data_IF_464127882882
#
_entry.id   IF_464127882882
#
_cell.length_a   1.000
_cell.length_b   1.000
_cell.length_c   1.000
_cell.angle_alpha   90.00
_cell.angle_beta   90.00
_cell.angle_gamma   90.00
#
_symmetry.space_group_name_H-M   'P 1'
#
loop_
_entity.id
_entity.type
_entity.pdbx_description
1 polymer ?
#
# COMPACT_ATOMS: atom_id res chain seq x y z
N UNK A 1 0.88 15.20 -37.34
CA UNK A 1 0.47 14.53 -37.40
C UNK A 1 0.30 13.67 -36.10
N UNK A 2 -0.16 13.67 -34.70
CA UNK A 2 -0.15 12.94 -34.03
C UNK A 2 1.20 12.03 -33.61
N UNK A 3 1.30 12.58 -32.18
CA UNK A 3 2.21 11.92 -31.24
C UNK A 3 1.50 10.51 -30.49
N UNK A 4 2.09 9.29 -31.03
CA UNK A 4 1.09 8.40 -31.02
C UNK A 4 1.33 7.94 -28.81
N UNK A 5 0.51 8.11 -28.12
CA UNK A 5 0.73 7.04 -26.82
C UNK A 5 1.47 5.96 -26.96
N UNK A 6 2.66 5.79 -26.04
CA UNK A 6 3.02 4.93 -25.99
C UNK A 6 2.15 4.24 -24.93
N UNK A 7 0.94 3.47 -25.12
CA UNK A 7 0.07 2.83 -24.16
C UNK A 7 1.52 1.81 -23.93
N UNK A 8 2.23 1.88 -22.38
CA UNK A 8 3.13 1.06 -21.72
C UNK A 8 2.11 0.18 -21.23
N UNK A 9 1.37 -0.82 -22.44
CA UNK A 9 0.42 -1.90 -21.91
C UNK A 9 1.09 -2.92 -21.16
N UNK A 10 2.15 -2.85 -20.31
CA UNK A 10 2.66 -3.28 -18.73
C UNK A 10 2.92 -2.29 -17.47
N UNK A 11 2.03 -1.12 -17.94
CA UNK A 11 2.36 -0.25 -16.62
C UNK A 11 1.95 -0.55 -15.50
N UNK A 12 2.35 -0.77 -14.31
CA UNK A 12 2.52 -1.27 -12.91
C UNK A 12 1.71 0.01 -12.36
N UNK A 13 1.59 0.42 -11.18
CA UNK A 13 1.08 1.32 -10.79
C UNK A 13 2.18 1.35 -9.24
N UNK A 14 2.60 2.29 -8.59
CA UNK A 14 3.40 2.62 -7.92
C UNK A 14 3.22 3.25 -6.84
N UNK A 15 3.10 3.23 -5.39
CA UNK A 15 2.89 4.21 -4.27
C UNK A 15 4.00 4.20 -3.86
N UNK A 16 4.11 5.30 -3.30
CA UNK A 16 5.21 6.15 -2.76
C UNK A 16 4.48 6.49 -0.98
N UNK A 17 5.67 6.12 -0.02
CA UNK A 17 5.43 5.90 1.38
C UNK A 17 6.03 7.36 1.47
N UNK A 18 5.71 8.46 1.84
CA UNK A 18 6.26 9.75 2.57
C UNK A 18 6.59 9.86 4.33
N UNK A 19 7.60 9.80 4.53
CA UNK A 19 7.68 10.21 6.02
C UNK A 19 6.90 11.94 6.34
N UNK A 20 6.64 11.91 7.48
CA UNK A 20 6.35 13.23 7.96
C UNK A 20 6.84 14.00 8.74
N UNK A 21 7.69 13.59 9.33
CA UNK A 21 8.79 13.78 10.55
C UNK A 21 9.82 14.64 10.09
N UNK A 22 10.41 14.44 9.04
CA UNK A 22 11.58 15.39 8.57
C UNK A 22 10.86 16.65 8.05
N UNK A 23 9.52 17.04 8.06
CA UNK A 23 9.09 18.32 7.95
C UNK A 23 8.03 19.15 5.92
N UNK A 24 8.35 17.82 5.15
CA UNK A 24 7.81 18.39 4.32
C UNK A 24 8.06 17.52 3.06
N UNK A 25 6.91 16.88 2.05
CA UNK A 25 6.53 16.17 1.08
C UNK A 25 7.70 16.75 -0.32
N UNK A 26 9.03 16.43 -0.24
CA UNK A 26 10.46 16.73 -1.24
C UNK A 26 10.36 15.00 -1.18
N UNK A 27 10.62 15.34 -2.90
CA UNK A 27 11.15 13.85 -3.29
C UNK A 27 12.31 13.16 -2.34
N UNK A 28 13.34 13.72 -1.89
CA UNK A 28 14.21 12.88 -1.14
C UNK A 28 13.22 12.47 0.07
N UNK A 29 12.19 12.87 0.52
CA UNK A 29 11.27 12.48 1.77
C UNK A 29 10.77 10.83 1.58
N UNK A 30 11.08 10.82 0.23
CA UNK A 30 9.80 8.48 -0.02
C UNK A 30 10.96 8.11 0.78
N UNK A 31 10.43 7.33 2.04
CA UNK A 31 10.96 5.96 2.57
C UNK A 31 10.75 4.68 1.83
N UNK A 32 9.99 4.84 0.94
CA UNK A 32 9.87 3.21 -0.01
C UNK A 32 9.03 3.81 -1.18
N UNK A 33 8.92 2.97 -2.21
CA UNK A 33 8.57 3.00 -3.46
C UNK A 33 7.75 1.07 -3.50
N UNK A 34 6.55 1.13 -3.59
CA UNK A 34 6.18 0.34 -3.28
C UNK A 34 5.11 -0.13 -4.66
N UNK A 35 6.07 -1.46 -5.46
CA UNK A 35 5.59 -1.21 -6.86
C UNK A 35 4.60 -2.87 -7.23
N UNK A 36 4.08 -2.91 -8.45
CA UNK A 36 3.82 -4.25 -8.70
C UNK A 36 2.01 -3.86 -8.45
N UNK A 37 1.21 -3.11 -8.49
CA UNK A 37 -0.16 -3.13 -8.45
C UNK A 37 -0.54 -2.81 -9.92
N UNK A 38 -1.59 -3.92 -10.39
CA UNK A 38 -2.21 -4.43 -11.40
C UNK A 38 -3.25 -3.20 -11.97
N UNK A 39 -3.59 -2.54 -11.29
CA UNK A 39 -4.47 -1.14 -11.40
C UNK A 39 -4.37 0.24 -10.84
N UNK A 40 -5.20 1.00 -11.06
CA UNK A 40 -5.00 2.36 -9.70
C UNK A 40 -5.86 2.18 -8.75
N UNK A 41 -6.99 1.56 -8.84
CA UNK A 41 -8.02 1.26 -7.76
C UNK A 41 -7.21 0.64 -6.66
N UNK A 42 -6.45 -0.70 -6.80
CA UNK A 42 -5.63 -1.28 -6.26
C UNK A 42 -4.90 -0.69 -5.55
N UNK A 43 -3.88 0.55 -6.57
CA UNK A 43 -3.17 1.29 -5.88
C UNK A 43 -3.40 2.42 -4.68
N UNK A 44 -4.64 3.08 -5.07
CA UNK A 44 -5.35 4.15 -4.32
C UNK A 44 -6.29 3.29 -3.04
N UNK A 45 -6.34 1.73 -2.92
CA UNK A 45 -7.05 1.02 -2.11
C UNK A 45 -5.91 1.07 -0.89
N UNK A 46 -4.61 0.41 -1.60
CA UNK A 46 -3.33 -0.04 -0.60
C UNK A 46 -3.10 1.44 0.43
N UNK A 47 -3.09 2.85 -0.80
CA UNK A 47 -2.22 4.02 -0.13
C UNK A 47 -3.88 4.61 1.40
N UNK A 48 -4.62 4.42 0.62
CA UNK A 48 -6.17 5.11 1.73
C UNK A 48 -5.95 3.68 3.34
N UNK A 49 -5.56 2.29 2.60
CA UNK A 49 -5.18 1.60 3.86
C UNK A 49 -4.25 1.96 5.04
N UNK A 50 -3.17 2.15 4.13
CA UNK A 50 -1.97 2.26 4.50
C UNK A 50 -1.93 3.65 5.46
N UNK A 51 -2.30 4.75 5.00
CA UNK A 51 -2.14 6.43 6.16
C UNK A 51 -3.30 5.88 7.11
N UNK A 52 -4.38 5.13 6.66
CA UNK A 52 -5.18 4.91 8.08
C UNK A 52 -4.88 4.20 9.24
N UNK A 53 -4.26 2.67 8.86
CA UNK A 53 -3.10 1.98 9.54
C UNK A 53 -2.06 3.41 10.48
N UNK A 54 -1.36 4.36 9.41
CA UNK A 54 -0.12 5.02 10.03
C UNK A 54 -1.11 6.29 11.09
N UNK A 55 -1.92 6.55 10.89
CA UNK A 55 -2.63 7.49 11.78
C UNK A 55 -3.32 6.72 13.02
N UNK A 56 -3.94 5.66 12.75
CA UNK A 56 -3.97 5.03 13.80
C UNK A 56 -3.11 4.32 15.37
N UNK A 57 -1.89 4.24 14.41
CA UNK A 57 -0.51 4.52 15.30
C UNK A 57 -0.26 5.49 15.89
N UNK A 58 -0.43 6.37 14.99
CA UNK A 58 -0.61 7.87 16.00
C UNK A 58 -1.83 8.13 17.41
N UNK A 59 -3.14 7.49 17.14
CA UNK A 59 -4.04 7.13 18.38
C UNK A 59 -3.42 6.81 19.65
N UNK A 60 -3.30 7.89 20.82
CA UNK A 60 -2.97 7.23 21.99
C UNK A 60 -4.90 7.56 22.34
N UNK A 61 -4.91 6.62 23.56
CA UNK A 61 -6.16 6.33 24.24
C UNK A 61 -6.82 7.83 24.97
N UNK A 62 -7.68 8.39 24.49
CA UNK A 62 -8.35 9.67 24.85
C UNK A 62 -7.72 11.01 24.09
N UNK A 63 -6.83 10.47 23.25
CA UNK A 63 -6.86 11.45 22.22
C UNK A 63 -8.03 12.15 21.61
N UNK A 64 -7.93 13.86 21.13
CA UNK A 64 -8.63 14.10 20.45
C UNK A 64 -8.56 13.62 19.33
N UNK A 65 -9.50 14.18 17.82
CA UNK A 65 -9.16 14.05 16.73
C UNK A 65 -7.83 15.14 16.09
N UNK A 66 -7.68 16.35 17.00
CA UNK A 66 -6.52 17.62 16.65
C UNK A 66 -5.48 16.56 16.84
N UNK A 67 -5.45 15.93 18.52
CA UNK A 67 -3.91 15.41 19.00
C UNK A 67 -3.62 14.24 17.99
N UNK A 68 -4.52 13.56 17.43
CA UNK A 68 -4.21 12.51 16.33
C UNK A 68 -3.97 13.16 15.11
N UNK A 69 -4.06 14.08 14.67
CA UNK A 69 -3.74 14.67 13.63
C UNK A 69 -2.37 15.37 14.01
N UNK A 70 -2.11 15.80 14.83
CA UNK A 70 -0.87 16.66 15.31
C UNK A 70 0.60 15.38 15.46
N UNK A 71 0.04 14.47 16.08
CA UNK A 71 0.70 13.12 16.31
C UNK A 71 1.23 12.88 14.67
N UNK A 72 0.39 12.48 14.17
CA UNK A 72 0.37 11.93 12.64
C UNK A 72 1.10 12.78 11.88
N UNK A 73 1.20 13.97 11.87
CA UNK A 73 1.80 14.93 11.18
C UNK A 73 3.21 14.97 11.49
N UNK A 74 3.70 14.41 12.75
CA UNK A 74 5.00 14.48 13.53
C UNK A 74 5.69 13.51 13.25
N UNK A 75 5.07 12.45 13.18
CA UNK A 75 5.35 11.13 13.55
C UNK A 75 4.97 10.06 12.57
N UNK A 76 3.78 10.27 11.70
CA UNK A 76 2.66 9.78 10.27
C UNK A 76 3.86 9.73 9.26
N UNK A 77 2.95 8.32 8.71
CA UNK A 77 3.72 8.28 7.21
C UNK A 77 2.44 8.39 6.43
N UNK A 78 2.81 9.60 5.44
CA UNK A 78 1.49 9.41 3.59
C UNK A 78 2.47 7.95 2.84
N UNK A 79 0.99 8.35 2.17
CA UNK A 79 1.10 7.30 0.62
C UNK A 79 0.30 8.23 -0.28
N UNK A 80 0.80 7.86 -1.04
CA UNK A 80 0.91 8.70 -2.74
C UNK A 80 0.93 8.40 -3.89
N UNK A 81 0.01 8.01 -4.47
CA UNK A 81 0.07 6.68 -6.02
C UNK A 81 1.22 7.90 -7.10
N UNK A 82 2.02 7.10 -7.70
CA UNK A 82 2.71 7.51 -8.71
C UNK A 82 1.79 7.84 -9.84
N UNK A 83 2.28 8.68 -10.82
CA UNK A 83 1.72 9.11 -12.00
C UNK A 83 0.00 8.87 -12.02
N UNK A 84 -0.47 9.18 -11.47
CA UNK A 84 -2.02 8.73 -10.72
C UNK A 84 -2.34 9.98 -10.95
N UNK A 85 -1.75 11.34 -11.25
CA UNK A 85 -1.88 12.24 -11.50
C UNK A 85 -3.74 12.74 -10.17
N UNK A 86 -5.20 13.84 -11.21
CA UNK A 86 -5.90 14.26 -10.38
C UNK A 86 -6.93 12.45 -9.72
N UNK A 87 -6.61 11.77 -10.82
CA UNK A 87 -7.30 10.44 -10.18
C UNK A 87 -6.80 9.30 -9.11
N UNK A 88 -5.51 9.95 -8.66
CA UNK A 88 -5.13 9.61 -7.08
C UNK A 88 -5.41 9.71 -6.53
N UNK A 89 -5.76 8.62 -5.38
CA UNK A 89 -6.40 9.43 -3.63
C UNK A 89 -4.73 10.19 -3.36
N UNK A 90 -5.51 11.03 -2.51
CA UNK A 90 -4.34 11.74 -1.81
C UNK A 90 -5.53 11.64 -0.14
N UNK A 91 -4.48 11.53 1.27
CA UNK A 91 -5.04 11.63 1.89
C UNK A 91 -5.52 12.74 2.53
N UNK A 92 -5.32 13.92 2.26
CA UNK A 92 -5.96 15.12 2.69
C UNK A 92 -7.69 14.89 2.41
N UNK A 93 -7.87 14.14 1.41
CA UNK A 93 -9.73 14.26 1.30
C UNK A 93 -10.27 13.57 2.12
N UNK A 94 -9.60 12.42 2.92
CA UNK A 94 -10.61 11.62 4.36
C UNK A 94 -10.04 12.12 5.46
N UNK A 95 -8.55 12.61 5.52
CA UNK A 95 -7.92 12.99 7.11
C UNK A 95 -8.90 13.06 8.39
N UNK A 96 -9.92 14.14 7.92
CA UNK A 96 -10.63 14.51 9.54
C UNK A 96 -11.47 13.56 9.39
N UNK A 97 -11.92 12.56 8.82
CA UNK A 97 -12.97 11.18 9.12
C UNK A 97 -11.60 10.33 10.28
N UNK A 98 -10.45 10.18 9.41
CA UNK A 98 -9.61 9.43 9.82
C UNK A 98 -9.12 9.90 11.36
N UNK A 99 -8.41 10.24 11.88
CA UNK A 99 -9.06 11.39 12.91
C UNK A 99 -9.75 11.50 13.83
N UNK A 100 -11.19 11.99 13.55
CA UNK A 100 -12.18 11.55 14.08
C UNK A 100 -12.65 10.21 14.44
N UNK A 101 -12.62 9.23 13.93
CA UNK A 101 -12.71 7.94 14.23
C UNK A 101 -12.02 6.43 14.24
N UNK A 102 -12.43 6.10 14.73
CA UNK A 102 -11.44 4.65 15.45
C UNK A 102 -10.71 4.19 13.82
N UNK A 103 -10.09 3.41 13.08
CA UNK A 103 -10.03 2.32 12.19
C UNK A 103 -10.53 0.96 12.50
N UNK A 104 -11.60 0.29 11.75
CA UNK A 104 -11.57 -1.13 12.00
C UNK A 104 -10.04 -1.88 11.24
N UNK A 105 -10.19 -3.22 11.90
CA UNK A 105 -8.95 -4.39 11.84
C UNK A 105 -8.87 -4.08 10.18
N UNK A 106 -10.34 -4.11 9.19
CA UNK A 106 -10.25 -4.32 7.87
C UNK A 106 -9.75 -2.89 7.37
N UNK A 107 -9.89 -1.81 7.73
CA UNK A 107 -9.25 -0.17 6.81
C UNK A 107 -8.31 -0.42 7.11
N UNK A 108 -7.51 -1.04 8.09
CA UNK A 108 -6.13 -0.97 8.06
C UNK A 108 -5.29 -1.93 7.24
N UNK A 109 -5.64 -2.89 6.85
CA UNK A 109 -5.39 -4.08 6.56
C UNK A 109 -5.18 -4.12 4.67
N UNK A 110 -3.72 -3.19 4.78
CA UNK A 110 -2.98 -2.92 3.77
C UNK A 110 -1.90 -3.87 3.11
N UNK A 111 -1.78 -4.82 4.14
CA UNK A 111 -0.85 -5.94 4.13
C UNK A 111 -1.42 -7.36 3.17
N UNK A 112 -2.73 -7.08 3.23
CA UNK A 112 -3.29 -7.81 2.14
C UNK A 112 -3.87 -7.38 0.95
N UNK A 113 -3.02 -5.92 0.69
CA UNK A 113 -3.24 -5.29 -0.86
C UNK A 113 -1.92 -4.92 -0.80
N UNK A 114 -0.95 -5.65 -0.37
CA UNK A 114 0.50 -5.24 -0.79
C UNK A 114 0.45 -6.27 -1.85
N UNK A 115 1.27 -5.71 -3.13
CA UNK A 115 1.48 -6.74 -4.11
C UNK A 115 3.01 -7.63 -4.17
N UNK A 116 3.42 -7.37 -2.96
CA UNK A 116 4.79 -7.71 -2.72
C UNK A 116 4.54 -9.44 -1.96
N UNK A 117 3.40 -9.76 -1.29
CA UNK A 117 2.36 -10.38 -1.06
C UNK A 117 2.48 -12.07 -1.62
N UNK A 118 1.54 -11.03 -2.72
CA UNK A 118 0.64 -11.62 -3.78
C UNK A 118 1.87 -12.56 -4.11
N UNK A 119 3.06 -12.10 -4.90
CA UNK A 119 4.28 -13.07 -5.20
C UNK A 119 4.39 -13.91 -4.54
N UNK A 120 4.84 -13.85 -3.02
CA UNK A 120 5.49 -14.75 -2.40
C UNK A 120 4.37 -15.61 -2.27
N UNK A 121 2.87 -15.71 -2.08
CA UNK A 121 2.15 -16.40 -2.19
C UNK A 121 2.04 -17.30 -3.66
N UNK A 122 2.25 -16.47 -4.73
CA UNK A 122 2.33 -17.38 -5.86
C UNK A 122 3.29 -18.39 -5.68
N UNK A 123 4.64 -17.69 -5.36
CA UNK A 123 5.80 -18.86 -5.81
C UNK A 123 5.93 -20.22 -4.54
N UNK A 124 5.36 -19.82 -3.26
CA UNK A 124 5.19 -20.80 -2.38
C UNK A 124 3.80 -21.62 -2.82
N UNK A 125 3.22 -21.49 -3.42
CA UNK A 125 2.24 -22.40 -4.19
C UNK A 125 2.90 -22.99 -5.20
N UNK A 126 3.50 -22.41 -6.02
CA UNK A 126 4.25 -23.45 -6.91
C UNK A 126 5.32 -24.59 -6.07
N UNK A 127 5.94 -23.56 -5.52
CA UNK A 127 6.90 -24.65 -4.58
C UNK A 127 6.41 -25.85 -4.21
N UNK A 128 5.39 -25.63 -3.20
CA UNK A 128 4.66 -26.60 -2.72
C UNK A 128 3.71 -27.63 -3.92
N UNK A 129 3.55 -27.66 -4.78
CA UNK A 129 3.17 -27.83 -6.06
C UNK A 129 3.86 -29.21 -6.67
N UNK A 130 5.39 -29.09 -6.97
CA UNK A 130 6.55 -29.13 -7.06
C UNK A 130 6.77 -30.64 -6.27
N UNK A 131 6.94 -30.63 -4.93
CA UNK A 131 6.68 -31.30 -3.84
C UNK A 131 5.73 -32.09 -3.90
N UNK A 132 5.11 -32.67 -4.57
CA UNK A 132 3.61 -33.65 -4.25
C UNK A 132 3.78 -34.46 -5.50
N UNK A 133 4.97 -34.24 -6.94
CA UNK A 133 4.96 -35.06 -7.66
C UNK A 133 5.88 -36.32 -7.33
N UNK A 134 6.90 -36.46 -6.34
CA UNK A 134 7.74 -37.78 -6.55
C UNK A 134 7.74 -38.70 -5.19
N UNK A 135 6.51 -39.01 -5.29
CA UNK A 135 5.99 -40.61 -4.44
C UNK A 135 5.45 -41.22 -5.42
N UNK A 136 5.97 -41.91 -6.06
CA UNK A 136 5.26 -43.56 -7.09
C UNK A 136 6.92 -44.50 -6.50
N UNK A 137 6.52 -44.95 -5.45
CA UNK A 137 7.29 -46.39 -5.31
C UNK A 137 7.31 -47.13 -6.32
N UNK A 138 9.13 -47.57 -7.05
CA UNK A 138 8.91 -48.18 -8.21
C UNK A 138 8.22 -49.74 -7.92
N UNK A 139 7.22 -50.27 -8.25
CA UNK A 139 6.78 -51.91 -8.09
C UNK A 139 7.58 -52.40 -9.06
N UNK A 140 8.74 -53.21 -8.34
CA UNK A 140 9.49 -53.80 -8.94
C UNK A 140 8.92 -55.52 -9.17
N UNK A 141 8.58 -55.98 -10.32
CA UNK A 141 7.88 -57.63 -10.33
C UNK A 141 9.16 -58.35 -10.41
#
# INVERSE_FOLDING_TARGET
MTENPTTDDNKTWRVRILDLSSGGAEDDDSLEEVGGFHDLAHANAFARSYVRDSVERCRVPGASAKDVLSAWLAFGEDAVVVDAGDDGWHSANELDDFTATRATPMERDWRSLDPRRLIDEEEELAFSAIETEDDEPPTHH
#
